data_IF_789389271258
#
_entry.id   IF_789389271258
#
_cell.length_a   1.000
_cell.length_b   1.000
_cell.length_c   1.000
_cell.angle_alpha   90.00
_cell.angle_beta   90.00
_cell.angle_gamma   90.00
#
_symmetry.space_group_name_H-M   'P 1'
#
loop_
_entity.id
_entity.type
_entity.pdbx_description
1 polymer ?
#
# COMPACT_ATOMS: atom_id res chain seq x y z
N UNK A 1 17.65 -14.80 6.74
CA UNK A 1 16.98 -14.12 6.14
C UNK A 1 16.02 -13.91 7.03
N UNK A 2 15.03 -12.84 7.63
CA UNK A 2 14.16 -13.01 8.49
C UNK A 2 12.53 -12.53 7.41
N UNK A 3 11.97 -13.69 7.17
CA UNK A 3 10.74 -13.05 6.33
C UNK A 3 9.79 -12.66 7.00
N UNK A 4 9.74 -11.38 6.15
CA UNK A 4 8.82 -10.58 6.81
C UNK A 4 7.52 -11.22 6.94
N UNK A 5 6.43 -11.20 8.15
CA UNK A 5 5.38 -11.72 8.01
C UNK A 5 4.15 -11.10 7.15
N UNK A 6 3.89 -11.58 5.60
CA UNK A 6 2.94 -10.17 5.23
C UNK A 6 3.38 -9.63 4.42
N UNK A 7 4.57 -9.51 4.22
CA UNK A 7 5.47 -8.42 3.49
C UNK A 7 5.25 -6.79 4.50
N UNK A 8 5.07 -6.60 5.62
CA UNK A 8 5.08 -5.29 6.38
C UNK A 8 5.87 -5.53 6.94
N UNK A 9 6.78 -3.87 6.74
CA UNK A 9 7.64 -3.48 7.98
C UNK A 9 7.64 -2.20 7.91
N UNK A 10 8.21 -1.18 9.54
CA UNK A 10 8.40 0.14 10.29
C UNK A 10 9.51 0.58 9.51
N UNK A 11 9.99 1.82 9.31
CA UNK A 11 10.64 2.48 8.61
C UNK A 11 11.58 1.99 9.72
N UNK A 12 11.90 1.68 11.00
CA UNK A 12 12.72 1.47 11.93
C UNK A 12 13.41 0.25 11.85
N UNK A 13 13.10 -0.69 11.35
CA UNK A 13 13.53 -2.08 11.20
C UNK A 13 14.23 -2.06 9.12
N UNK A 14 13.09 -1.40 8.17
CA UNK A 14 13.77 -1.12 6.97
C UNK A 14 15.25 -0.57 7.34
N UNK A 15 15.36 0.71 8.08
CA UNK A 15 16.47 1.08 8.13
C UNK A 15 17.67 0.48 8.75
N UNK A 16 16.73 -0.22 9.80
CA UNK A 16 18.28 -1.51 10.82
C UNK A 16 18.58 -2.24 10.14
N UNK A 17 17.42 -2.85 9.35
CA UNK A 17 18.20 -4.20 8.66
C UNK A 17 18.90 -3.98 6.86
N UNK A 18 18.79 -3.17 6.47
CA UNK A 18 19.11 -1.94 5.20
C UNK A 18 20.73 -1.66 6.24
N UNK A 19 20.96 -1.78 7.11
CA UNK A 19 22.11 -0.84 7.57
C UNK A 19 22.43 0.67 7.41
N UNK A 20 21.14 1.65 6.92
CA UNK A 20 21.00 2.93 6.68
C UNK A 20 21.16 4.16 8.21
N UNK A 21 22.04 4.58 7.89
CA UNK A 21 21.90 5.96 9.31
C UNK A 21 22.18 6.62 8.83
N UNK A 22 22.25 8.04 9.81
CA UNK A 22 22.58 9.29 8.90
C UNK A 22 21.82 10.12 7.82
N UNK A 23 22.32 10.79 6.90
CA UNK A 23 21.79 11.01 5.77
C UNK A 23 20.84 9.98 4.63
N UNK A 24 21.28 8.78 4.70
CA UNK A 24 20.95 7.48 4.48
C UNK A 24 19.74 7.85 4.47
N UNK A 25 19.39 7.56 5.63
CA UNK A 25 17.79 7.59 6.26
C UNK A 25 16.69 8.55 5.13
N UNK A 26 17.00 9.78 5.23
CA UNK A 26 16.86 11.00 3.54
C UNK A 26 15.95 10.26 2.96
N UNK A 27 16.97 9.26 2.21
CA UNK A 27 17.10 8.64 0.82
C UNK A 27 16.11 7.76 0.83
N UNK A 28 16.10 6.78 2.02
CA UNK A 28 15.25 5.86 1.91
C UNK A 28 13.88 6.17 2.15
N UNK A 29 13.29 7.05 3.09
CA UNK A 29 12.29 8.03 3.71
C UNK A 29 11.48 8.28 1.72
N UNK A 30 12.69 8.68 0.66
CA UNK A 30 11.93 9.62 -0.90
C UNK A 30 11.66 8.00 -1.10
N UNK A 31 12.46 7.28 -1.10
CA UNK A 31 12.45 6.14 -2.04
C UNK A 31 10.97 5.18 -1.60
N UNK A 32 10.71 5.16 -0.50
CA UNK A 32 9.47 4.93 0.26
C UNK A 32 8.06 5.66 -0.02
N UNK A 33 8.64 6.85 0.06
CA UNK A 33 7.38 7.66 -0.71
C UNK A 33 6.80 6.90 -2.28
N UNK A 34 8.11 7.13 -3.40
CA UNK A 34 7.72 6.80 -4.70
C UNK A 34 7.26 5.61 -4.65
N UNK A 35 7.57 4.56 -3.91
CA UNK A 35 6.87 3.58 -3.68
C UNK A 35 5.54 3.66 -3.56
N UNK A 36 5.02 4.38 -2.14
CA UNK A 36 3.67 4.54 -1.93
C UNK A 36 2.90 5.43 -3.15
N UNK A 37 3.58 6.25 -4.01
CA UNK A 37 2.95 6.88 -4.34
C UNK A 37 2.96 6.28 -6.01
N UNK A 38 3.26 5.15 -5.99
CA UNK A 38 3.48 4.03 -7.61
C UNK A 38 2.61 3.05 -6.81
N UNK A 39 1.48 3.06 -5.47
CA UNK A 39 0.80 1.84 -5.01
C UNK A 39 1.42 0.86 -4.88
N UNK A 40 3.12 0.63 -5.03
CA UNK A 40 3.77 -1.01 -4.71
C UNK A 40 3.94 -0.52 -3.24
N UNK A 41 3.53 0.02 -2.56
CA UNK A 41 3.61 0.16 -1.04
C UNK A 41 1.97 0.94 -0.56
N UNK A 42 1.86 1.05 0.61
CA UNK A 42 0.74 1.45 1.48
C UNK A 42 1.40 1.64 2.90
N UNK A 43 1.18 3.02 2.92
CA UNK A 43 1.57 3.53 4.19
C UNK A 43 0.58 3.32 5.40
N UNK A 44 0.70 2.82 6.15
CA UNK A 44 -0.12 2.81 7.60
C UNK A 44 1.17 3.31 8.82
N UNK A 45 0.00 3.56 9.68
CA UNK A 45 0.61 4.51 11.23
C UNK A 45 1.70 3.24 11.59
N UNK A 46 1.44 2.12 11.50
CA UNK A 46 2.11 1.09 11.96
C UNK A 46 3.61 0.65 11.29
N UNK A 47 3.71 1.07 9.83
CA UNK A 47 4.57 1.20 9.19
C UNK A 47 4.30 0.75 7.62
N UNK A 48 4.74 0.48 6.50
CA UNK A 48 4.66 0.23 5.12
C UNK A 48 4.34 -1.33 4.89
N UNK A 49 3.24 -1.43 3.85
CA UNK A 49 2.60 -2.95 3.18
C UNK A 49 2.96 -3.29 2.05
N UNK A 50 3.29 -4.10 1.31
CA UNK A 50 3.81 -4.65 0.00
C UNK A 50 2.09 -4.54 -0.18
N UNK A 51 1.49 -3.84 -1.66
CA UNK A 51 0.62 -4.47 -1.82
C UNK A 51 0.15 -5.67 -2.23
N UNK A 52 1.20 -5.97 -3.27
CA UNK A 52 1.22 -7.30 -4.13
C UNK A 52 1.43 -8.72 -3.00
N UNK A 53 1.76 -8.26 -1.67
CA UNK A 53 1.94 -9.62 -0.58
C UNK A 53 0.44 -9.54 0.28
N UNK A 54 -0.21 -8.16 0.17
CA UNK A 54 -1.66 -7.95 1.39
C UNK A 54 -2.92 -8.45 0.78
N UNK A 55 -3.93 -9.14 1.12
CA UNK A 55 -5.13 -9.24 0.93
C UNK A 55 -5.73 -8.50 1.34
N UNK A 56 -5.83 -7.78 2.51
CA UNK A 56 -6.09 -6.82 2.42
C UNK A 56 -6.31 -5.51 2.44
N UNK A 57 -5.25 -5.23 1.53
CA UNK A 57 -5.61 -3.75 0.61
C UNK A 57 -5.50 -4.34 -0.68
N UNK A 58 -5.94 -3.15 -1.71
CA UNK A 58 -5.79 -2.77 -2.91
C UNK A 58 -5.53 -1.58 -3.31
N UNK A 59 -4.86 -1.30 -4.14
CA UNK A 59 -4.72 0.05 -5.20
C UNK A 59 -5.35 0.10 -6.23
N UNK A 60 -5.69 0.76 -7.23
CA UNK A 60 -6.98 1.04 -8.05
C UNK A 60 -7.19 2.35 -8.47
N UNK A 61 -7.66 2.82 -9.73
CA UNK A 61 -8.34 3.60 -9.91
C UNK A 61 -9.86 3.91 -9.20
N UNK A 62 -10.15 5.37 -8.55
CA UNK A 62 -11.50 5.20 -7.82
C UNK A 62 -12.20 6.28 -8.85
N UNK A 63 -13.12 5.76 -8.89
CA UNK A 63 -14.26 6.38 -9.87
C UNK A 63 -15.52 6.71 -8.76
N UNK A 64 -15.72 8.35 -8.90
CA UNK A 64 -16.86 8.68 -7.41
C UNK A 64 -18.12 8.90 -8.46
N UNK A 65 -19.24 8.23 -8.02
CA UNK A 65 -20.28 9.00 -8.52
C UNK A 65 -20.87 9.88 -7.92
N UNK A 66 -21.74 10.87 -8.95
CA UNK A 66 -22.21 12.10 -7.85
C UNK A 66 -23.30 11.65 -6.96
N UNK A 67 -23.79 10.48 -6.90
CA UNK A 67 -24.61 10.20 -5.77
C UNK A 67 -24.38 9.25 -4.59
N UNK A 68 -22.96 9.90 -4.34
CA UNK A 68 -21.89 9.20 -3.20
C UNK A 68 -21.81 7.58 -3.71
N UNK A 69 -21.52 7.10 -4.25
CA UNK A 69 -21.63 5.61 -4.29
C UNK A 69 -19.77 5.88 -5.40
N UNK A 70 -18.81 4.49 -5.51
CA UNK A 70 -17.69 4.45 -6.52
C UNK A 70 -17.36 3.11 -6.63
N UNK A 71 -16.74 3.13 -7.69
CA UNK A 71 -15.74 1.62 -8.24
C UNK A 71 -14.57 2.15 -7.61
N UNK A 72 -13.84 1.27 -7.14
CA UNK A 72 -12.56 1.02 -7.16
C UNK A 72 -11.97 -0.01 -8.52
N UNK A 73 -11.50 0.45 -9.88
CA UNK A 73 -10.32 -0.54 -10.64
C UNK A 73 -9.58 -1.37 -10.32
N UNK A 74 -9.26 -2.52 -9.78
CA UNK A 74 -8.27 -2.55 -9.16
C UNK A 74 -6.91 -2.58 -10.35
N UNK A 75 -5.46 -2.27 -9.36
CA UNK A 75 -4.59 -2.02 -10.70
C UNK A 75 -3.70 -3.75 -11.08
N UNK A 76 -4.17 -4.51 -10.09
CA UNK A 76 -4.00 -6.02 -10.04
C UNK A 76 -5.16 -6.73 -9.42
N UNK A 77 -5.13 -8.05 -10.25
CA UNK A 77 -6.02 -8.88 -9.79
C UNK A 77 -6.48 -9.06 -8.25
N UNK A 78 -7.47 -8.88 -7.53
CA UNK A 78 -7.64 -9.46 -6.28
C UNK A 78 -8.34 -10.84 -6.71
N UNK A 79 -7.44 -11.41 -5.75
CA UNK A 79 -7.73 -12.97 -5.55
C UNK A 79 -9.39 -13.50 -5.04
N UNK A 80 -10.59 -13.95 -5.62
CA UNK A 80 -11.19 -14.52 -5.66
C UNK A 80 -12.81 -12.62 -5.75
N UNK A 81 -11.95 -11.93 -6.49
CA UNK A 81 -13.29 -11.14 -7.16
C UNK A 81 -12.81 -10.40 -8.24
N UNK A 82 -14.11 -11.12 -8.97
CA UNK A 82 -13.87 -10.73 -10.39
C UNK A 82 -14.64 -8.68 -10.87
N UNK A 83 -13.85 -8.41 -11.63
CA UNK A 83 -14.36 -6.84 -11.70
C UNK A 83 -14.15 -6.21 -10.81
N UNK A 84 -14.68 -4.84 -10.73
CA UNK A 84 -14.41 -3.54 -9.75
C UNK A 84 -15.36 -3.46 -8.24
N UNK A 85 -14.15 -3.04 -7.58
CA UNK A 85 -14.39 -2.84 -6.43
C UNK A 85 -16.00 -1.76 -5.84
N UNK A 86 -16.81 -2.45 -5.46
CA UNK A 86 -18.20 -1.55 -5.09
C UNK A 86 -17.92 -0.90 -3.85
N UNK A 87 -18.11 0.83 -3.98
CA UNK A 87 -18.08 1.17 -2.50
C UNK A 87 -19.40 1.95 -2.38
N UNK A 88 -20.13 1.65 -1.43
CA UNK A 88 -21.66 2.14 -1.37
C UNK A 88 -21.51 3.61 -0.56
N UNK A 89 -22.58 4.34 -0.80
CA UNK A 89 -22.66 6.03 -0.24
C UNK A 89 -22.08 5.74 1.11
N UNK A 90 -22.79 4.98 2.19
CA UNK A 90 -22.51 4.89 3.54
C UNK A 90 -21.53 4.34 4.01
N UNK A 91 -20.12 4.65 3.10
CA UNK A 91 -18.95 4.10 4.12
C UNK A 91 -18.00 4.83 3.48
N UNK A 92 -18.23 5.99 2.70
CA UNK A 92 -17.42 7.27 2.28
C UNK A 92 -16.90 8.39 3.64
#
# INVERSE_FOLDING_TARGET
MTRLPHGRASFKQLARELGIRGERRSHLDELLSDLVDRGDLIELRSGYVVTSMSREFTVGRLNMHRDGYGFVVPERPVTGIAGDLFIPPDSA
#
